data_IF_772166990836
#
_entry.id   IF_772166990836
#
_cell.length_a   1.000
_cell.length_b   1.000
_cell.length_c   1.000
_cell.angle_alpha   90.00
_cell.angle_beta   90.00
_cell.angle_gamma   90.00
#
_symmetry.space_group_name_H-M   'P 1'
#
loop_
_entity.id
_entity.type
_entity.pdbx_description
1 polymer ?
#
# COMPACT_ATOMS: atom_id res chain seq x y z
N UNK A 1 -20.98 -1.41 33.05
CA UNK A 1 -20.39 -2.82 33.22
C UNK A 1 -19.13 -2.66 31.70
N UNK A 2 -18.24 -1.90 31.30
CA UNK A 2 -17.56 -1.77 30.80
C UNK A 2 -17.20 -2.78 30.02
N UNK A 3 -17.70 -2.89 28.84
CA UNK A 3 -17.12 -4.01 27.93
C UNK A 3 -15.36 -3.94 27.57
N UNK A 4 -14.90 -4.70 28.44
CA UNK A 4 -13.56 -4.95 28.29
C UNK A 4 -13.17 -5.70 26.84
N UNK A 5 -12.72 -4.95 25.67
CA UNK A 5 -12.30 -5.12 24.81
C UNK A 5 -11.21 -5.98 24.99
N UNK A 6 -11.55 -7.43 24.80
CA UNK A 6 -11.23 -8.95 24.65
C UNK A 6 -10.40 -8.11 23.40
N UNK A 7 -8.45 -8.27 24.04
CA UNK A 7 -7.91 -7.62 23.52
C UNK A 7 -7.19 -9.04 22.54
N UNK A 8 -8.10 -10.13 21.86
CA UNK A 8 -7.99 -12.07 21.76
C UNK A 8 -7.61 -11.65 20.15
N UNK A 9 -6.14 -11.81 20.80
CA UNK A 9 -5.32 -12.76 19.69
C UNK A 9 -5.62 -13.04 18.19
N UNK A 10 -5.11 -11.41 17.63
CA UNK A 10 -5.10 -11.11 16.82
C UNK A 10 -3.73 -11.67 16.64
N UNK A 11 -2.98 -12.99 15.70
CA UNK A 11 -1.84 -13.10 15.89
C UNK A 11 -1.23 -11.97 15.09
N UNK A 12 -0.22 -12.17 15.89
CA UNK A 12 0.37 -10.25 15.21
C UNK A 12 0.81 -10.92 13.67
N UNK A 13 0.37 -10.11 12.26
CA UNK A 13 0.74 -10.08 11.36
C UNK A 13 2.17 -10.85 10.94
N UNK A 14 2.81 -9.89 11.22
CA UNK A 14 4.32 -10.18 11.58
C UNK A 14 4.53 -11.63 11.95
N UNK A 15 4.10 -12.29 13.14
CA UNK A 15 4.43 -13.66 13.39
C UNK A 15 3.84 -14.63 12.34
N UNK A 16 2.61 -14.15 11.37
CA UNK A 16 2.23 -14.71 10.54
C UNK A 16 3.32 -15.32 9.47
N UNK A 17 3.50 -13.93 9.09
CA UNK A 17 4.54 -13.63 8.06
C UNK A 17 5.91 -14.69 8.47
N UNK A 18 5.95 -14.72 9.34
CA UNK A 18 7.27 -15.10 9.67
C UNK A 18 7.19 -16.94 9.21
N UNK A 19 6.28 -17.37 9.94
CA UNK A 19 6.17 -18.87 9.93
C UNK A 19 6.20 -19.06 8.47
N UNK A 20 6.08 -18.47 6.66
CA UNK A 20 5.91 -18.54 5.75
C UNK A 20 6.94 -17.81 5.51
N UNK A 21 8.11 -17.61 5.82
CA UNK A 21 8.98 -16.66 5.50
C UNK A 21 9.75 -17.46 4.19
N UNK A 22 9.86 -18.83 4.22
CA UNK A 22 10.81 -19.17 3.26
C UNK A 22 10.15 -20.22 2.28
N UNK A 23 8.62 -19.66 2.45
CA UNK A 23 7.58 -20.20 1.24
C UNK A 23 6.81 -19.11 0.71
N UNK A 24 6.68 -17.92 1.27
CA UNK A 24 5.66 -16.77 0.58
C UNK A 24 6.38 -16.14 -0.52
N UNK A 25 6.04 -16.28 -1.52
CA UNK A 25 6.16 -16.09 -2.88
C UNK A 25 5.32 -13.72 -2.94
N UNK A 26 4.37 -14.42 -2.92
CA UNK A 26 3.26 -13.10 -2.72
C UNK A 26 2.58 -12.49 -1.84
N UNK A 27 2.84 -11.65 -1.30
CA UNK A 27 1.84 -10.88 -0.40
C UNK A 27 0.70 -9.62 -1.28
N UNK A 28 -0.68 -10.01 -0.68
CA UNK A 28 -1.83 -9.28 -0.72
C UNK A 28 -2.37 -8.23 0.44
N UNK A 29 -1.87 -7.10 0.56
CA UNK A 29 -2.19 -6.62 1.78
C UNK A 29 -2.92 -5.57 1.96
N UNK A 30 -4.70 -5.51 2.28
CA UNK A 30 -5.54 -4.52 2.42
C UNK A 30 -5.17 -3.94 3.70
N UNK A 31 -5.12 -2.16 3.50
CA UNK A 31 -5.25 -1.85 5.12
C UNK A 31 -6.09 -0.48 5.07
N UNK A 32 -7.36 -0.68 5.70
CA UNK A 32 -7.57 0.82 6.14
C UNK A 32 -7.43 1.36 6.90
N UNK A 33 -6.21 2.45 6.43
CA UNK A 33 -5.58 3.30 7.52
C UNK A 33 -5.78 4.55 7.51
N UNK A 34 -7.35 4.61 8.12
CA UNK A 34 -7.93 6.09 9.10
C UNK A 34 -7.26 6.65 9.90
N UNK A 35 -5.34 6.65 9.81
CA UNK A 35 -4.92 7.31 11.18
C UNK A 35 -3.64 7.91 10.36
N UNK A 36 -2.93 8.59 11.27
CA UNK A 36 -1.37 8.99 11.25
C UNK A 36 0.02 8.45 11.44
N UNK A 37 1.07 8.02 11.15
CA UNK A 37 1.87 7.44 11.55
C UNK A 37 1.98 7.16 13.15
N UNK A 38 2.17 8.16 13.49
CA UNK A 38 2.13 8.73 15.32
C UNK A 38 1.07 7.39 15.79
N UNK A 39 -0.41 7.59 15.32
CA UNK A 39 -1.31 6.81 15.76
C UNK A 39 -1.24 5.24 15.41
N UNK A 40 -0.78 4.72 14.34
CA UNK A 40 -0.43 3.59 13.63
C UNK A 40 0.85 2.93 14.97
N UNK A 41 1.87 3.59 14.94
CA UNK A 41 3.13 3.33 16.31
C UNK A 41 2.79 2.81 17.51
N UNK A 42 1.73 3.51 17.74
CA UNK A 42 0.68 3.37 19.03
C UNK A 42 0.18 1.95 19.47
N UNK A 43 -0.08 1.68 17.92
CA UNK A 43 -1.06 0.38 18.19
C UNK A 43 -0.38 -1.07 17.39
N UNK A 44 0.70 -0.66 16.27
CA UNK A 44 0.67 -1.59 15.84
C UNK A 44 2.08 -1.50 15.21
N UNK A 45 2.52 -2.75 14.61
CA UNK A 45 4.40 -3.04 14.59
C UNK A 45 4.14 -2.59 13.43
N UNK A 46 5.77 -1.65 12.21
CA UNK A 46 5.44 -2.36 10.73
C UNK A 46 5.91 -3.28 10.65
N UNK A 47 5.30 -3.63 9.39
CA UNK A 47 5.47 -4.75 8.84
C UNK A 47 7.28 -4.89 8.20
N UNK A 48 7.87 -5.87 8.83
CA UNK A 48 9.02 -6.34 8.16
C UNK A 48 9.29 -7.91 7.50
N UNK A 49 9.62 -7.49 6.38
CA UNK A 49 9.69 -8.68 5.28
C UNK A 49 11.02 -9.46 5.07
N UNK A 50 11.80 -9.00 5.64
CA UNK A 50 13.00 -8.98 5.22
C UNK A 50 13.63 -10.61 5.35
N UNK A 51 12.94 -11.54 6.45
CA UNK A 51 13.18 -12.86 5.86
C UNK A 51 12.70 -13.42 4.81
N UNK A 52 11.95 -12.80 4.41
CA UNK A 52 10.49 -13.45 3.74
C UNK A 52 11.23 -13.62 1.74
N UNK A 53 12.16 -14.51 2.15
CA UNK A 53 13.77 -14.83 0.75
C UNK A 53 12.63 -15.01 -0.55
N UNK A 54 11.71 -15.42 -0.59
CA UNK A 54 11.14 -16.14 -1.75
C UNK A 54 10.39 -15.03 -1.96
N UNK A 55 9.72 -13.98 -1.37
CA UNK A 55 8.66 -12.89 -2.03
C UNK A 55 9.12 -12.06 -3.10
N UNK A 56 8.37 -12.42 -4.26
CA UNK A 56 8.80 -11.47 -5.38
C UNK A 56 7.36 -10.57 -5.65
N UNK A 57 6.62 -10.40 -5.08
CA UNK A 57 5.72 -9.76 -5.30
C UNK A 57 5.05 -9.10 -4.13
N UNK A 58 4.31 -7.84 -4.27
CA UNK A 58 3.41 -7.61 -2.79
C UNK A 58 2.81 -6.27 -3.48
N UNK A 59 1.37 -6.35 -3.41
CA UNK A 59 0.27 -5.82 -3.30
C UNK A 59 -0.07 -5.10 -1.94
N UNK A 60 -0.84 -4.19 -1.85
CA UNK A 60 -0.84 -3.10 -1.17
C UNK A 60 -1.99 -2.07 -1.31
N UNK A 61 -3.38 -2.72 -0.70
CA UNK A 61 -4.21 -1.54 -0.46
C UNK A 61 -4.06 -0.74 0.80
N UNK A 62 -4.31 0.99 0.69
CA UNK A 62 -3.95 1.76 1.86
C UNK A 62 -5.21 2.79 1.00
N UNK A 63 -5.83 3.29 2.37
CA UNK A 63 -6.83 4.35 2.35
C UNK A 63 -6.49 5.61 2.92
N UNK A 64 -6.12 6.47 2.27
CA UNK A 64 -5.77 8.14 3.23
C UNK A 64 -4.30 8.25 3.83
N UNK A 65 -3.12 7.76 2.43
CA UNK A 65 -1.97 8.38 2.99
C UNK A 65 -1.42 9.67 3.28
N UNK A 66 -1.65 10.08 5.11
CA UNK A 66 -1.79 10.98 5.51
C UNK A 66 0.10 11.39 5.49
N UNK A 67 0.79 9.96 6.15
CA UNK A 67 1.90 9.76 5.93
C UNK A 67 3.03 8.39 6.51
N UNK A 68 1.99 7.69 6.14
CA UNK A 68 2.05 6.16 6.33
C UNK A 68 2.10 5.31 5.42
N UNK A 69 3.36 4.19 5.26
CA UNK A 69 3.77 3.01 4.57
C UNK A 69 3.99 2.17 5.59
N UNK A 70 3.30 1.00 5.17
CA UNK A 70 2.96 0.01 6.45
C UNK A 70 4.40 -1.15 6.71
N UNK A 71 5.49 -1.08 5.78
CA UNK A 71 6.67 -1.98 5.87
C UNK A 71 7.73 -0.88 6.11
N UNK A 72 8.66 -0.96 6.58
CA UNK A 72 10.01 -1.10 7.81
C UNK A 72 11.31 -1.23 7.07
N UNK A 73 10.97 -2.72 6.36
CA UNK A 73 11.83 -3.14 5.45
C UNK A 73 11.01 -4.15 4.54
N UNK A 74 11.34 -4.27 3.49
CA UNK A 74 10.65 -5.26 1.79
C UNK A 74 12.34 -6.10 1.76
N UNK A 75 11.62 -7.53 1.40
CA UNK A 75 12.62 -8.94 0.82
C UNK A 75 13.25 -7.90 -0.71
N UNK A 76 14.93 -8.23 -0.04
CA UNK A 76 15.83 -8.02 -1.54
C UNK A 76 15.25 -9.15 -2.85
N UNK A 77 14.53 -10.00 -2.61
CA UNK A 77 13.97 -10.53 -3.43
C UNK A 77 12.67 -10.67 -4.16
N UNK A 78 12.06 -9.17 -3.81
CA UNK A 78 10.69 -8.54 -4.12
C UNK A 78 10.86 -7.79 -5.61
N UNK A 79 10.41 -8.45 -6.63
CA UNK A 79 10.21 -8.01 -8.15
C UNK A 79 9.62 -7.07 -8.43
N UNK A 80 8.23 -6.72 -7.71
CA UNK A 80 7.07 -6.08 -8.00
C UNK A 80 6.21 -5.52 -7.12
N UNK A 81 6.27 -4.62 -6.71
CA UNK A 81 5.04 -3.85 -5.87
C UNK A 81 4.00 -3.12 -6.40
N UNK A 82 2.91 -3.26 -5.84
CA UNK A 82 1.73 -2.44 -6.44
C UNK A 82 1.24 -1.68 -5.04
N UNK A 83 0.91 -0.44 -5.46
CA UNK A 83 0.14 0.31 -4.38
C UNK A 83 -1.33 0.99 -5.05
N UNK A 84 -1.84 0.14 -4.35
CA UNK A 84 -3.56 0.77 -4.23
C UNK A 84 -4.07 1.61 -3.62
N UNK A 85 -4.09 3.21 -3.86
CA UNK A 85 -4.49 4.20 -2.79
C UNK A 85 -5.47 4.55 -3.12
N UNK A 86 -6.38 4.86 -2.14
CA UNK A 86 -7.72 5.32 -1.63
C UNK A 86 -7.98 6.37 -1.50
N UNK A 87 -9.17 7.36 -1.82
CA UNK A 87 -9.53 8.10 -0.94
C UNK A 87 -10.79 9.26 -1.67
N UNK A 88 -11.27 10.14 -0.68
CA UNK A 88 -12.64 10.99 -1.32
C UNK A 88 -12.14 11.94 -1.70
N UNK A 89 -12.67 12.56 -3.14
CA UNK A 89 -12.24 13.21 -3.90
C UNK A 89 -11.95 14.48 -3.38
N UNK A 90 -12.90 15.56 -2.23
CA UNK A 90 -13.16 16.38 -1.77
C UNK A 90 -12.00 16.00 -0.63
N UNK A 91 -10.84 15.31 -0.40
CA UNK A 91 -9.69 14.86 0.19
C UNK A 91 -8.78 15.48 -0.54
N UNK A 92 -8.22 15.46 -1.81
CA UNK A 92 -7.32 15.67 -3.20
C UNK A 92 -7.01 17.07 -2.83
N UNK A 93 -5.81 17.99 -2.58
CA UNK A 93 -4.74 17.23 -2.81
C UNK A 93 -3.97 17.27 -1.19
N UNK A 94 -4.99 17.22 -0.30
CA UNK A 94 -4.41 17.48 0.96
C UNK A 94 -3.92 16.48 1.79
N UNK A 95 -4.51 15.36 1.56
CA UNK A 95 -4.29 13.95 2.31
C UNK A 95 -3.60 13.12 1.57
N UNK A 96 -2.37 13.70 0.14
CA UNK A 96 -1.83 12.60 -0.50
C UNK A 96 -0.09 13.40 0.00
N UNK A 97 0.22 12.76 0.60
CA UNK A 97 1.78 12.58 0.81
C UNK A 97 2.81 11.49 -0.32
N UNK A 98 2.81 11.48 -1.61
CA UNK A 98 3.09 10.50 -2.18
C UNK A 98 4.86 10.32 -2.28
N UNK A 99 5.45 11.26 -1.07
CA UNK A 99 6.98 11.65 -1.14
C UNK A 99 6.99 10.01 0.27
N UNK A 100 6.22 9.92 0.87
CA UNK A 100 6.42 9.44 1.90
C UNK A 100 6.53 7.49 1.17
N UNK A 101 5.50 6.76 -0.20
CA UNK A 101 5.81 6.18 -0.94
C UNK A 101 6.79 5.99 -1.35
N UNK A 102 6.86 7.08 -2.07
CA UNK A 102 8.07 6.89 -2.75
C UNK A 102 9.63 6.94 -1.84
N UNK A 103 9.99 7.61 -0.78
CA UNK A 103 10.74 7.45 0.14
C UNK A 103 11.22 6.16 0.90
N UNK A 104 9.83 5.77 1.24
CA UNK A 104 10.13 4.01 1.85
C UNK A 104 9.81 2.67 1.06
N UNK A 105 9.97 2.89 -0.37
CA UNK A 105 10.47 2.09 -1.09
C UNK A 105 11.63 2.56 -2.11
N UNK A 106 11.51 3.52 -2.56
CA UNK A 106 13.42 4.20 -3.24
C UNK A 106 14.28 4.23 -2.49
N UNK A 107 14.24 4.32 -1.09
CA UNK A 107 15.62 4.42 0.29
C UNK A 107 16.61 3.15 0.14
N UNK A 108 15.45 1.80 0.11
CA UNK A 108 15.87 0.71 0.24
C UNK A 108 16.36 0.14 -0.87
N UNK A 109 17.35 -0.90 -0.18
CA UNK A 109 18.54 -1.60 -1.41
C UNK A 109 17.66 -2.74 -1.40
N UNK A 110 16.45 -2.78 -2.81
CA UNK A 110 15.73 -3.88 -3.54
C UNK A 110 16.73 -4.00 -4.77
N UNK A 111 17.88 -4.87 -4.79
CA UNK A 111 17.95 -4.90 -6.32
C UNK A 111 17.23 -5.78 -7.04
N UNK A 112 16.54 -6.78 -6.91
CA UNK A 112 15.58 -7.38 -7.66
C UNK A 112 14.33 -6.28 -8.05
N UNK A 113 13.76 -5.73 -7.60
CA UNK A 113 13.10 -4.67 -7.46
C UNK A 113 13.30 -4.04 -8.92
N UNK A 114 11.91 -4.66 -9.83
CA UNK A 114 12.38 -3.88 -11.43
C UNK A 114 10.85 -3.19 -12.01
N UNK A 115 9.89 -3.03 -10.75
CA UNK A 115 8.46 -2.57 -10.90
C UNK A 115 7.84 -2.00 -10.14
N UNK A 116 7.72 -0.92 -10.17
CA UNK A 116 6.40 -0.63 -9.02
C UNK A 116 5.32 0.34 -9.88
N UNK A 117 3.71 -0.04 -8.93
CA UNK A 117 2.87 0.20 -10.10
C UNK A 117 2.21 1.04 -8.92
N UNK A 118 1.28 2.65 -9.09
CA UNK A 118 0.71 3.34 -8.47
C UNK A 118 -0.71 3.30 -8.94
N UNK A 119 -1.62 2.43 -8.51
CA UNK A 119 -3.23 2.87 -8.54
C UNK A 119 -4.22 3.59 -8.15
N UNK A 120 -4.31 4.58 -8.53
CA UNK A 120 -4.77 5.41 -6.98
C UNK A 120 -6.40 5.44 -7.97
N UNK A 121 -7.77 5.75 -6.66
CA UNK A 121 -8.97 5.21 -6.38
C UNK A 121 -9.12 6.29 -6.21
N UNK A 122 -10.16 7.16 -6.38
CA UNK A 122 -10.97 8.53 -6.00
C UNK A 122 -12.46 7.88 -6.00
N UNK A 123 -12.93 7.92 -4.57
CA UNK A 123 -14.26 7.30 -4.27
C UNK A 123 -14.57 8.27 -4.27
N UNK A 124 -15.91 8.18 -4.79
CA UNK A 124 -17.36 9.42 -4.83
C UNK A 124 -18.52 9.54 -3.63
N UNK A 125 -18.09 8.07 -3.30
CA UNK A 125 -19.07 7.41 -2.33
C UNK A 125 -18.45 7.45 -0.61
N UNK A 126 -19.05 7.42 0.51
CA UNK A 126 -18.72 7.06 1.56
C UNK A 126 -17.92 5.90 1.86
N UNK A 127 -17.64 4.86 1.30
CA UNK A 127 -16.96 3.82 1.13
C UNK A 127 -16.08 3.56 -0.06
N UNK A 128 -15.05 3.07 0.36
CA UNK A 128 -14.02 2.43 -0.91
C UNK A 128 -13.35 1.14 0.30
N UNK A 129 -13.52 -0.04 -0.62
CA UNK A 129 -13.03 -0.95 0.03
C UNK A 129 -12.93 -1.68 -1.53
N UNK A 130 -11.63 -2.89 -0.86
CA UNK A 130 -11.61 -3.65 -2.10
C UNK A 130 -12.49 -4.47 -2.34
N UNK A 131 -13.82 -5.18 -1.75
CA UNK A 131 -14.55 -5.74 -1.85
C UNK A 131 -15.80 -4.79 -2.59
N UNK A 132 -16.12 -3.50 -2.81
CA UNK A 132 -16.96 -2.77 -3.15
C UNK A 132 -16.39 -1.34 -3.23
N UNK A 133 -16.52 -1.17 -4.18
CA UNK A 133 -15.22 0.21 -5.03
C UNK A 133 -16.49 0.65 -6.29
N UNK A 134 -17.34 1.81 -6.33
CA UNK A 134 -18.37 2.84 -6.60
C UNK A 134 -17.08 3.89 -6.93
N UNK A 135 -15.82 3.88 -7.64
CA UNK A 135 -15.11 4.44 -7.72
C UNK A 135 -14.56 5.23 -9.14
N UNK A 136 -14.52 6.58 -9.33
CA UNK A 136 -14.78 7.20 -11.25
C UNK A 136 -13.13 6.97 -11.57
N UNK A 137 -13.05 7.47 -12.39
CA UNK A 137 -11.93 8.11 -13.21
C UNK A 137 -12.53 9.56 -12.63
N UNK A 138 -11.19 10.26 -12.10
CA UNK A 138 -11.49 11.42 -11.64
C UNK A 138 -10.23 12.23 -12.60
N UNK A 139 -10.92 13.14 -13.52
CA UNK A 139 -9.55 13.87 -14.79
C UNK A 139 -9.05 14.99 -13.32
N UNK A 140 -9.03 15.33 -12.12
CA UNK A 140 -8.70 16.25 -11.12
C UNK A 140 -7.18 15.87 -10.90
N UNK A 141 -6.86 14.48 -10.83
CA UNK A 141 -5.63 13.73 -10.74
C UNK A 141 -4.55 14.17 -11.39
N UNK A 142 -3.85 15.58 -10.96
CA UNK A 142 -2.69 15.33 -11.54
C UNK A 142 -1.55 14.55 -11.75
N UNK A 143 -1.53 13.39 -12.48
CA UNK A 143 -0.40 12.43 -12.47
C UNK A 143 1.08 13.11 -12.66
N UNK A 144 0.87 14.14 -13.82
CA UNK A 144 2.55 14.32 -13.29
C UNK A 144 2.39 15.01 -12.27
N UNK A 145 2.11 15.39 -11.52
CA UNK A 145 2.44 15.85 -10.20
C UNK A 145 2.82 15.07 -9.12
N UNK A 146 2.22 14.16 -9.36
CA UNK A 146 2.53 12.77 -8.49
C UNK A 146 3.70 12.09 -8.91
N UNK A 147 4.27 12.18 -9.98
CA UNK A 147 5.31 11.51 -10.53
C UNK A 147 6.13 12.46 -10.01
N UNK A 148 6.24 14.19 -10.28
CA UNK A 148 7.06 14.59 -9.68
C UNK A 148 7.25 14.85 -7.97
N UNK A 149 6.62 14.16 -7.26
CA UNK A 149 6.68 14.02 -5.80
C UNK A 149 7.39 12.84 -5.73
N UNK A 150 7.79 11.50 -6.87
CA UNK A 150 8.29 10.46 -6.40
C UNK A 150 9.48 10.08 -7.35
N UNK A 151 10.00 11.37 -6.72
CA UNK A 151 11.79 11.71 -7.71
C UNK A 151 12.56 10.05 -7.68
N UNK A 152 12.81 9.68 -6.22
CA UNK A 152 13.29 8.15 -6.85
C UNK A 152 12.97 6.91 -6.82
N UNK A 153 11.84 6.72 -6.92
CA UNK A 153 11.20 5.63 -7.90
C UNK A 153 11.22 5.90 -9.51
N UNK A 154 11.13 7.13 -9.69
CA UNK A 154 11.37 7.89 -11.27
C UNK A 154 12.43 7.79 -11.73
N UNK A 155 13.40 8.26 -10.98
CA UNK A 155 14.98 8.64 -11.43
C UNK A 155 15.44 7.12 -11.32
N UNK A 156 14.99 6.00 -10.55
CA UNK A 156 15.35 4.81 -11.20
C UNK A 156 14.79 3.98 -12.18
N UNK A 157 14.00 4.43 -12.87
CA UNK A 157 13.23 4.27 -14.12
C UNK A 157 12.00 3.17 -13.50
N UNK A 158 11.67 2.94 -12.33
CA UNK A 158 10.94 1.61 -11.56
C UNK A 158 9.48 2.02 -11.42
N UNK A 159 9.24 3.39 -11.61
CA UNK A 159 7.59 3.94 -11.22
C UNK A 159 7.37 4.13 -12.80
N UNK A 160 6.79 2.49 -13.57
CA UNK A 160 6.47 2.63 -14.54
C UNK A 160 5.08 3.21 -14.62
N UNK A 161 4.07 3.18 -13.85
CA UNK A 161 2.97 3.29 -13.98
C UNK A 161 2.17 3.87 -12.91
N UNK A 162 1.34 5.46 -13.19
CA UNK A 162 0.55 5.57 -12.49
C UNK A 162 -0.57 5.86 -12.99
N UNK A 163 -1.30 5.54 -12.65
CA UNK A 163 -2.79 4.87 -13.18
C UNK A 163 -3.84 5.47 -12.58
N UNK A 164 -4.90 6.28 -12.76
CA UNK A 164 -6.41 7.04 -12.13
C UNK A 164 -7.08 5.71 -12.74
N UNK A 165 -7.88 4.66 -11.62
CA UNK A 165 -8.72 3.58 -11.75
C UNK A 165 -9.63 4.17 -11.57
N UNK A 166 -11.05 3.18 -12.16
CA UNK A 166 -12.39 3.26 -11.93
C UNK A 166 -12.44 2.11 -11.00
N UNK A 167 -11.44 0.64 -10.45
CA UNK A 167 -11.81 0.36 -9.54
C UNK A 167 -10.63 -0.31 -9.46
N UNK A 168 -10.65 -0.75 -7.79
CA UNK A 168 -9.39 -1.67 -7.41
C UNK A 168 -9.65 -2.84 -7.85
N UNK A 169 -8.43 -3.22 -8.16
CA UNK A 169 -8.29 -5.02 -8.33
C UNK A 169 -8.51 -5.92 -7.38
N UNK A 170 -9.88 -6.37 -7.74
CA UNK A 170 -9.96 -7.48 -6.74
C UNK A 170 -9.34 -8.83 -7.28
N UNK A 171 -8.98 -9.43 -6.25
CA UNK A 171 -8.04 -10.54 -6.22
C UNK A 171 -9.02 -11.75 -6.70
N UNK A 172 -9.94 -11.79 -6.22
CA UNK A 172 -11.38 -12.52 -6.32
C UNK A 172 -11.61 -12.79 -7.96
N UNK A 173 -11.11 -12.46 -8.75
CA UNK A 173 -11.33 -12.41 -10.02
C UNK A 173 -10.50 -12.63 -11.06
N UNK A 174 -9.03 -13.07 -10.21
CA UNK A 174 -7.77 -13.31 -11.35
C UNK A 174 -8.14 -15.17 -12.02
N UNK A 175 -9.66 -15.55 -11.01
CA UNK A 175 -9.19 -17.11 -11.46
C UNK A 175 -10.90 -17.16 -12.32
N UNK A 176 -11.73 -16.18 -12.42
CA UNK A 176 -12.78 -15.51 -13.09
C UNK A 176 -12.82 -15.53 -14.39
#
# INVERSE_FOLDING_TARGET
MELKDDDSVVPNIQDLLTQFSDTLEYLALEMMLHMTAIEFQKRYIYFDLHLCRNLRVVHIGIDIPLDLFPFKCLSRSVQEITVEVSFKSQSYPDCCNWSVIDSSIGEQDLPSLCLVKLNIHVSKGLTCSLAICDCGADDSIDVSEVIRNMPLLHSKGILLHVDCKLKRTLWSNIYS
#
